data_IF_158530032297
#
_entry.id   IF_158530032297
#
_cell.length_a   1.000
_cell.length_b   1.000
_cell.length_c   1.000
_cell.angle_alpha   90.00
_cell.angle_beta   90.00
_cell.angle_gamma   90.00
#
_symmetry.space_group_name_H-M   'P 1'
#
loop_
_entity.id
_entity.type
_entity.pdbx_description
1 polymer ?
#
# COMPACT_ATOMS: atom_id res chain seq x y z
N UNK A 1 -31.04 3.90 -30.39
CA UNK A 1 -30.42 2.98 -29.68
C UNK A 1 -29.19 3.42 -29.10
N UNK A 2 -27.74 3.55 -30.25
CA UNK A 2 -26.72 3.94 -29.85
C UNK A 2 -26.06 5.16 -28.80
N UNK A 3 -27.65 6.24 -28.90
CA UNK A 3 -27.56 7.29 -27.60
C UNK A 3 -27.14 6.71 -26.29
N UNK A 4 -28.42 5.87 -26.17
CA UNK A 4 -28.61 5.33 -24.66
C UNK A 4 -27.59 4.50 -24.30
N UNK A 5 -26.95 3.85 -25.20
CA UNK A 5 -25.69 2.89 -24.60
C UNK A 5 -24.34 3.78 -24.33
N UNK A 6 -24.32 4.86 -25.17
CA UNK A 6 -23.07 5.90 -25.05
C UNK A 6 -23.43 6.91 -23.57
N UNK A 7 -24.42 6.88 -22.94
CA UNK A 7 -24.52 7.73 -22.21
C UNK A 7 -24.99 7.07 -21.24
N UNK A 8 -25.13 5.64 -20.96
CA UNK A 8 -24.77 4.98 -19.95
C UNK A 8 -23.32 4.52 -19.59
N UNK A 9 -22.86 4.12 -20.82
CA UNK A 9 -21.39 4.12 -20.63
C UNK A 9 -20.73 5.17 -19.78
N UNK A 10 -20.73 6.43 -20.39
CA UNK A 10 -20.19 7.74 -19.55
C UNK A 10 -20.79 7.54 -18.11
N UNK A 11 -22.02 7.44 -17.83
CA UNK A 11 -22.59 7.43 -16.39
C UNK A 11 -21.56 6.19 -15.63
N UNK A 12 -21.39 5.29 -16.12
CA UNK A 12 -20.34 4.08 -15.21
C UNK A 12 -19.31 4.16 -15.31
N UNK A 13 -18.53 5.39 -16.61
CA UNK A 13 -17.21 6.11 -16.47
C UNK A 13 -17.13 7.07 -15.17
N UNK A 14 -18.38 7.79 -14.88
CA UNK A 14 -17.89 8.48 -14.23
C UNK A 14 -18.45 8.05 -12.64
N UNK A 15 -19.13 7.31 -12.29
CA UNK A 15 -19.59 6.56 -11.31
C UNK A 15 -18.25 5.41 -10.92
N UNK A 16 -17.11 4.50 -11.74
CA UNK A 16 -16.14 3.88 -11.46
C UNK A 16 -15.44 3.89 -12.03
N UNK A 17 -15.26 5.38 -12.37
CA UNK A 17 -13.68 5.58 -12.97
C UNK A 17 -13.53 4.84 -14.41
N UNK A 18 -12.32 5.40 -14.78
CA UNK A 18 -11.73 4.81 -16.00
C UNK A 18 -10.86 3.07 -15.39
N UNK A 19 -11.04 2.37 -16.56
CA UNK A 19 -10.18 1.17 -16.52
C UNK A 19 -8.63 1.72 -15.99
N UNK A 20 -8.34 2.65 -16.75
CA UNK A 20 -6.61 2.62 -15.57
C UNK A 20 -6.63 3.03 -14.54
N UNK A 21 -7.72 3.87 -14.27
CA UNK A 21 -7.78 4.46 -13.09
C UNK A 21 -8.27 3.37 -11.56
N UNK A 22 -8.94 2.49 -12.10
CA UNK A 22 -9.32 1.46 -11.26
C UNK A 22 -7.80 0.11 -11.21
N UNK A 23 -7.25 -0.21 -12.30
CA UNK A 23 -6.19 -1.04 -12.06
C UNK A 23 -4.94 -0.27 -11.12
N UNK A 24 -5.34 1.12 -11.13
CA UNK A 24 -4.01 2.06 -10.49
C UNK A 24 -4.71 2.03 -8.94
N UNK A 25 -5.35 2.06 -8.26
CA UNK A 25 -6.19 2.30 -7.16
C UNK A 25 -6.18 0.73 -6.76
N UNK A 26 -5.92 -0.39 -7.40
CA UNK A 26 -6.01 -2.02 -7.10
C UNK A 26 -4.13 -2.30 -7.06
N UNK A 27 -3.56 -1.50 -7.74
CA UNK A 27 -2.34 -1.58 -7.73
C UNK A 27 -1.28 -1.00 -6.26
N UNK A 28 -2.57 0.54 -6.10
CA UNK A 28 -2.05 0.91 -4.72
C UNK A 28 -2.37 -0.27 -3.42
N UNK A 29 -3.73 -0.16 -3.62
CA UNK A 29 -4.04 -1.19 -2.41
C UNK A 29 -3.21 -2.48 -2.26
N UNK A 30 -2.79 -3.52 -2.73
CA UNK A 30 -2.07 -4.61 -3.01
C UNK A 30 -0.69 -3.91 -2.72
N UNK A 31 -0.05 -2.79 -2.92
CA UNK A 31 1.42 -2.45 -2.30
C UNK A 31 1.24 -1.72 -0.73
N UNK A 32 0.11 -1.56 -0.41
CA UNK A 32 -0.20 -1.23 0.93
C UNK A 32 -0.25 -2.34 2.04
N UNK A 33 -1.24 -2.92 1.47
CA UNK A 33 -1.44 -4.53 1.61
C UNK A 33 0.30 -5.25 2.31
N UNK A 34 0.84 -5.51 0.76
CA UNK A 34 2.01 -6.03 1.27
C UNK A 34 2.96 -5.71 2.38
N UNK A 35 2.65 -3.72 2.42
CA UNK A 35 3.71 -3.36 3.95
C UNK A 35 3.25 -3.46 5.23
N UNK A 36 1.61 -4.45 5.34
CA UNK A 36 1.34 -4.69 6.44
C UNK A 36 1.04 -5.78 6.92
N UNK A 37 0.84 -6.97 5.88
CA UNK A 37 1.00 -8.22 6.61
C UNK A 37 1.75 -9.31 6.91
N UNK A 38 3.64 -8.77 7.15
CA UNK A 38 4.31 -9.80 7.63
C UNK A 38 5.00 -8.88 8.70
N UNK A 39 4.65 -7.24 9.13
CA UNK A 39 5.64 -6.04 9.83
C UNK A 39 5.10 -6.79 11.33
N UNK A 40 5.84 -7.00 12.44
CA UNK A 40 6.03 -6.87 13.54
C UNK A 40 6.10 -5.61 14.03
N UNK A 41 5.37 -5.57 15.11
CA UNK A 41 5.20 -3.94 16.57
C UNK A 41 6.77 -3.86 16.50
N UNK A 42 6.95 -2.89 17.07
CA UNK A 42 8.36 -2.29 17.55
C UNK A 42 8.69 -2.39 18.93
N UNK A 43 9.31 -2.59 19.10
CA UNK A 43 9.58 -3.08 20.63
C UNK A 43 9.84 -2.00 21.64
N UNK A 44 10.30 -0.66 20.78
CA UNK A 44 10.29 0.46 21.34
C UNK A 44 9.00 1.53 22.09
N UNK A 45 8.39 1.50 20.82
CA UNK A 45 6.83 2.81 20.37
C UNK A 45 5.69 1.52 19.73
N UNK A 46 5.52 0.60 20.14
CA UNK A 46 4.10 -0.07 19.46
C UNK A 46 3.92 -0.11 17.77
N UNK A 47 4.76 1.24 17.37
CA UNK A 47 4.13 1.51 15.64
C UNK A 47 4.75 -0.18 15.25
N UNK A 48 4.12 -0.29 14.13
CA UNK A 48 4.73 -1.30 12.78
C UNK A 48 6.35 -1.00 12.41
N UNK A 49 6.18 -2.21 12.08
CA UNK A 49 8.04 -1.99 11.44
C UNK A 49 8.04 -2.01 10.10
N UNK A 50 9.17 -1.85 9.33
CA UNK A 50 9.54 -1.78 7.67
C UNK A 50 10.37 -3.02 8.13
N UNK A 51 10.35 -3.75 6.64
CA UNK A 51 11.07 -4.51 6.28
C UNK A 51 12.73 -3.87 5.51
N UNK A 52 14.14 -3.67 6.18
CA UNK A 52 14.90 -2.64 5.94
C UNK A 52 16.06 -4.03 4.78
N UNK A 53 16.55 -3.51 3.79
CA UNK A 53 17.95 -4.57 3.54
C UNK A 53 18.89 -3.58 3.92
N UNK A 54 20.10 -4.38 4.04
CA UNK A 54 21.20 -4.01 4.84
C UNK A 54 22.76 -4.58 4.15
N UNK A 55 23.75 -4.46 3.96
CA UNK A 55 24.84 -5.16 3.75
C UNK A 55 24.95 -7.00 4.16
N UNK A 56 24.47 -7.08 5.58
CA UNK A 56 23.89 -7.88 6.32
C UNK A 56 22.92 -8.92 6.53
N UNK A 57 22.31 -8.65 5.51
CA UNK A 57 20.89 -9.34 5.55
C UNK A 57 19.59 -7.65 5.64
N UNK A 58 18.86 -8.61 5.62
CA UNK A 58 17.01 -7.74 6.10
C UNK A 58 17.48 -8.13 7.73
N UNK A 59 16.53 -6.38 7.84
CA UNK A 59 16.00 -6.68 9.77
C UNK A 59 14.37 -5.75 9.18
N UNK A 60 13.90 -5.80 10.57
CA UNK A 60 12.83 -4.92 10.78
C UNK A 60 13.52 -3.37 11.59
N UNK A 61 12.94 -2.35 10.74
CA UNK A 61 13.36 -0.88 11.65
C UNK A 61 12.26 -0.11 11.57
N UNK A 62 11.57 0.38 12.43
CA UNK A 62 10.72 1.18 12.82
C UNK A 62 10.34 2.09 11.65
N UNK A 63 8.82 2.13 11.91
CA UNK A 63 8.12 2.82 10.32
C UNK A 63 8.69 4.44 10.96
N UNK A 64 8.49 5.15 12.37
CA UNK A 64 8.70 6.10 12.61
C UNK A 64 10.53 6.87 12.93
N UNK A 65 11.20 5.92 12.23
CA UNK A 65 12.37 6.47 12.07
C UNK A 65 12.54 7.89 11.07
N UNK A 66 13.37 9.02 12.07
CA UNK A 66 14.21 8.91 12.50
C UNK A 66 13.69 8.85 14.18
N UNK A 67 12.65 9.52 14.69
CA UNK A 67 11.96 9.76 15.94
C UNK A 67 12.13 8.09 16.38
N UNK A 68 12.09 7.04 16.27
CA UNK A 68 12.40 5.97 16.28
C UNK A 68 13.42 4.92 16.07
N UNK A 69 14.40 4.79 16.48
CA UNK A 69 15.14 4.02 15.98
C UNK A 69 15.56 2.46 16.34
N UNK A 70 14.04 2.10 16.68
CA UNK A 70 14.03 0.76 16.90
C UNK A 70 14.19 -0.31 15.85
N UNK A 71 14.78 -1.49 16.43
CA UNK A 71 15.35 -2.40 15.73
C UNK A 71 14.95 -3.71 15.90
N UNK A 72 14.60 -4.82 15.07
CA UNK A 72 14.55 -6.12 15.43
C UNK A 72 15.08 -7.18 14.13
N UNK A 73 15.70 -8.16 14.30
CA UNK A 73 16.39 -8.88 13.32
C UNK A 73 14.79 -9.42 12.71
N UNK A 74 14.94 -10.09 10.92
CA UNK A 74 13.98 -10.65 10.42
C UNK A 74 14.13 -11.81 10.62
#
# INVERSE_FOLDING_TARGET
MLKRQIESQGKAFEETGGFSERLMARRVEAREQRKTQDAPECPQCGKPMRRRKSPKGEFWGCSAFPECKGTRPT
#
